data_IF_801561848526
#
_entry.id   IF_801561848526
#
_cell.length_a   1.000
_cell.length_b   1.000
_cell.length_c   1.000
_cell.angle_alpha   90.00
_cell.angle_beta   90.00
_cell.angle_gamma   90.00
#
_symmetry.space_group_name_H-M   'P 1'
#
loop_
_entity.id
_entity.type
_entity.pdbx_description
1 polymer ?
#
# COMPACT_ATOMS: atom_id res chain seq x y z
N UNK A 1 -23.42 3.45 -20.00
CA UNK A 1 -22.50 3.66 -20.15
C UNK A 1 -21.59 3.33 -19.01
N UNK A 2 -20.28 3.28 -18.66
CA UNK A 2 -19.71 3.70 -18.07
C UNK A 2 -19.76 3.67 -16.48
N UNK A 3 -20.75 3.29 -16.11
CA UNK A 3 -20.98 3.11 -14.88
C UNK A 3 -20.15 1.98 -13.80
N UNK A 4 -19.84 0.54 -14.50
CA UNK A 4 -19.69 -0.38 -14.20
C UNK A 4 -18.01 -0.08 -13.87
N UNK A 5 -17.81 0.57 -14.81
CA UNK A 5 -16.17 1.29 -14.94
C UNK A 5 -15.95 2.10 -13.67
N UNK A 6 -16.63 3.17 -13.28
CA UNK A 6 -16.17 3.96 -12.95
C UNK A 6 -16.23 3.59 -11.18
N UNK A 7 -17.33 2.17 -10.93
CA UNK A 7 -17.81 1.70 -9.81
C UNK A 7 -16.42 0.82 -9.39
N UNK A 8 -15.83 0.09 -10.45
CA UNK A 8 -14.63 -1.04 -10.57
C UNK A 8 -13.49 -0.29 -9.82
N UNK A 9 -12.96 1.34 -10.51
CA UNK A 9 -12.21 1.97 -10.12
C UNK A 9 -12.07 2.34 -9.07
N UNK A 10 -13.39 2.96 -8.23
CA UNK A 10 -13.66 3.34 -7.25
C UNK A 10 -13.52 2.42 -6.22
N UNK A 11 -13.91 1.15 -6.17
CA UNK A 11 -13.76 0.20 -5.31
C UNK A 11 -11.90 -0.42 -5.33
N UNK A 12 -11.37 0.16 -6.34
CA UNK A 12 -10.12 -0.23 -6.36
C UNK A 12 -9.42 1.02 -5.50
N UNK A 13 -9.99 2.13 -5.79
CA UNK A 13 -9.28 3.18 -4.77
C UNK A 13 -9.38 3.37 -3.21
N UNK A 14 -10.52 2.64 -3.11
CA UNK A 14 -10.98 2.83 -1.80
C UNK A 14 -10.11 1.66 -1.50
N UNK A 15 -9.67 0.75 -1.49
CA UNK A 15 -8.82 -0.50 -1.34
C UNK A 15 -7.47 -0.41 -0.78
N UNK A 16 -6.87 0.43 -2.18
CA UNK A 16 -6.12 1.12 -1.79
C UNK A 16 -5.32 2.50 -0.40
N UNK A 17 -6.30 3.12 -1.03
CA UNK A 17 -6.48 3.88 -0.02
C UNK A 17 -6.55 3.51 1.88
N UNK A 18 -7.21 2.42 1.77
CA UNK A 18 -7.53 2.03 2.84
C UNK A 18 -6.09 0.83 3.30
N UNK A 19 -5.38 0.69 2.17
CA UNK A 19 -4.10 -0.12 2.72
C UNK A 19 -3.13 0.57 2.95
N UNK A 20 -2.87 1.97 2.27
CA UNK A 20 -1.68 3.10 2.25
C UNK A 20 -2.24 3.62 3.85
N UNK A 21 -3.40 3.96 4.70
CA UNK A 21 -3.80 4.26 5.81
C UNK A 21 -3.24 3.23 6.60
N UNK A 22 -3.56 2.23 6.63
CA UNK A 22 -3.49 0.97 7.37
C UNK A 22 -1.97 0.73 7.57
N UNK A 23 -1.36 1.28 6.57
CA UNK A 23 0.15 1.16 6.42
C UNK A 23 1.07 2.18 7.22
N UNK A 24 0.25 3.25 7.06
CA UNK A 24 0.87 4.75 7.64
C UNK A 24 0.65 4.40 9.00
N UNK A 25 -0.38 4.21 9.60
CA UNK A 25 -1.13 4.44 10.98
C UNK A 25 0.02 2.80 11.77
N UNK A 26 -0.05 1.73 10.94
CA UNK A 26 1.16 0.50 11.45
C UNK A 26 2.49 0.93 11.56
N UNK A 27 2.80 1.73 11.25
CA UNK A 27 4.37 1.94 11.29
C UNK A 27 4.11 3.34 11.95
N UNK A 28 2.83 3.94 12.01
CA UNK A 28 3.05 5.30 13.14
C UNK A 28 3.62 6.49 12.09
N UNK A 29 3.76 6.34 10.72
CA UNK A 29 4.46 7.59 9.98
C UNK A 29 3.65 8.96 9.93
N UNK A 30 4.34 9.81 10.00
CA UNK A 30 3.65 11.47 10.03
C UNK A 30 3.09 11.62 8.27
N UNK A 31 3.61 10.92 7.44
CA UNK A 31 3.58 11.14 6.16
C UNK A 31 3.38 9.86 5.03
N UNK A 32 2.80 9.91 4.37
CA UNK A 32 3.21 8.46 3.28
C UNK A 32 2.86 8.89 2.02
N UNK A 33 3.54 8.82 1.16
CA UNK A 33 3.43 8.44 -0.82
C UNK A 33 3.18 7.12 -1.10
N UNK A 34 2.69 7.66 -2.51
CA UNK A 34 2.66 5.94 -3.25
C UNK A 34 2.72 6.53 -4.63
N UNK A 35 3.10 4.96 -5.47
CA UNK A 35 3.24 5.57 -7.06
C UNK A 35 2.78 4.27 -7.16
N UNK A 36 1.90 3.82 -8.41
CA UNK A 36 1.54 2.39 -8.89
C UNK A 36 2.09 2.60 -10.33
N UNK A 37 3.01 1.24 -10.17
CA UNK A 37 3.58 0.91 -11.65
C UNK A 37 2.88 -0.30 -12.30
N UNK A 38 2.07 0.73 -13.30
CA UNK A 38 1.27 -0.35 -13.98
C UNK A 38 2.24 -1.24 -15.24
N UNK A 39 3.03 -0.93 -15.46
CA UNK A 39 3.98 -1.66 -16.39
C UNK A 39 4.34 -2.76 -15.39
N UNK A 40 5.08 -2.66 -14.52
CA UNK A 40 5.76 -4.04 -13.37
C UNK A 40 4.20 -4.64 -12.71
N UNK A 41 3.62 -3.90 -12.39
CA UNK A 41 2.15 -4.35 -11.47
C UNK A 41 2.46 -4.21 -10.25
N UNK A 42 3.21 -3.49 -9.66
CA UNK A 42 4.16 -3.20 -8.86
C UNK A 42 3.73 -2.21 -7.97
N UNK A 43 3.12 -2.13 -6.36
CA UNK A 43 2.86 -0.86 -5.70
C UNK A 43 3.90 -0.34 -4.68
N UNK A 44 4.26 0.90 -5.26
CA UNK A 44 5.62 1.25 -4.61
C UNK A 44 5.02 2.27 -3.28
N UNK A 45 5.36 2.10 -1.33
CA UNK A 45 4.52 2.70 -0.65
C UNK A 45 5.80 3.63 0.05
N UNK A 46 6.05 4.97 0.34
CA UNK A 46 6.94 5.26 0.82
C UNK A 46 6.09 5.81 2.23
N UNK A 47 6.92 5.88 3.45
CA UNK A 47 6.48 5.70 4.88
C UNK A 47 7.38 6.51 5.64
N UNK A 48 6.87 7.57 5.84
CA UNK A 48 8.12 8.71 6.83
C UNK A 48 8.17 7.53 8.06
N UNK A 49 9.65 7.29 8.47
CA UNK A 49 10.15 7.05 9.43
C UNK A 49 10.23 5.30 9.22
N UNK A 50 10.26 4.87 8.12
CA UNK A 50 10.12 3.57 7.82
C UNK A 50 11.88 3.00 7.99
N UNK A 51 12.30 3.64 7.70
CA UNK A 51 14.01 3.37 7.69
C UNK A 51 14.20 3.24 9.28
N UNK A 52 13.81 3.46 9.91
CA UNK A 52 14.04 3.53 11.94
C UNK A 52 13.76 1.97 11.97
N UNK A 53 12.91 0.95 11.49
CA UNK A 53 12.52 -0.19 11.57
C UNK A 53 13.69 -0.85 10.75
N UNK A 54 13.76 -1.70 11.65
CA UNK A 54 14.36 -3.05 10.58
C UNK A 54 13.87 -4.03 10.02
N UNK A 55 14.40 -4.82 8.70
CA UNK A 55 13.88 -5.34 7.66
C UNK A 55 12.49 -6.92 8.29
N UNK A 56 13.35 -7.16 9.38
CA UNK A 56 12.12 -8.18 9.71
C UNK A 56 10.69 -7.95 10.76
N UNK A 57 10.90 -6.30 11.09
CA UNK A 57 10.16 -5.75 11.94
C UNK A 57 9.08 -5.58 10.47
N UNK A 58 9.65 -4.48 9.90
CA UNK A 58 8.54 -4.42 8.59
C UNK A 58 7.77 -5.46 8.13
N UNK A 59 8.54 -6.24 7.76
CA UNK A 59 7.88 -7.53 6.98
C UNK A 59 7.02 -8.34 8.30
N UNK A 60 7.10 -8.06 9.59
CA UNK A 60 6.40 -8.87 10.77
C UNK A 60 4.87 -7.83 10.75
N UNK A 61 5.00 -6.69 10.07
CA UNK A 61 4.00 -5.77 10.32
C UNK A 61 2.90 -5.87 9.38
N UNK A 62 3.72 -5.49 8.11
CA UNK A 62 3.24 -5.87 6.38
C UNK A 62 2.46 -6.78 6.14
N UNK A 63 2.66 -8.11 6.53
CA UNK A 63 2.46 -9.37 6.28
C UNK A 63 1.68 -9.59 6.64
N UNK A 64 0.82 -9.43 7.93
CA UNK A 64 -0.63 -9.42 8.21
C UNK A 64 -1.72 -8.70 7.50
N UNK A 65 -1.63 -7.33 7.40
CA UNK A 65 -1.80 -6.15 6.42
C UNK A 65 -2.34 -6.77 4.93
N UNK A 66 -1.14 -7.34 4.47
CA UNK A 66 -1.30 -7.77 3.13
C UNK A 66 -2.10 -9.03 2.97
N UNK A 67 -2.10 -10.00 3.72
CA UNK A 67 -3.29 -11.13 3.90
C UNK A 67 -4.44 -10.54 4.08
N UNK A 68 -4.79 -9.26 4.83
CA UNK A 68 -6.30 -8.94 4.76
C UNK A 68 -6.57 -8.29 3.41
N UNK A 69 -5.54 -7.54 3.35
CA UNK A 69 -6.03 -6.42 2.04
C UNK A 69 -5.56 -6.85 0.45
N UNK A 70 -6.28 -8.26 -0.08
CA UNK A 70 -5.42 -8.92 -0.71
C UNK A 70 -5.56 -7.36 -1.91
N UNK A 71 -4.97 -6.75 -2.51
CA UNK A 71 -5.08 -5.76 -3.58
C UNK A 71 -4.25 -6.77 -4.86
N UNK A 72 -4.27 -6.38 -6.07
CA UNK A 72 -4.18 -7.18 -7.26
C UNK A 72 -2.82 -6.59 -7.87
N UNK A 73 -1.97 -6.37 -6.94
CA UNK A 73 -0.67 -5.83 -7.22
C UNK A 73 0.54 -7.46 -7.34
N UNK A 74 1.45 -7.61 -8.46
CA UNK A 74 2.25 -8.54 -8.50
C UNK A 74 3.23 -8.63 -7.47
N UNK A 75 3.55 -7.06 -6.77
CA UNK A 75 4.71 -6.89 -6.10
C UNK A 75 4.29 -5.61 -4.87
N UNK A 76 4.40 -5.60 -4.00
CA UNK A 76 4.19 -4.42 -2.76
C UNK A 76 5.54 -4.28 -2.32
N UNK A 77 6.39 -2.81 -2.49
CA UNK A 77 7.22 -2.40 -2.21
C UNK A 77 7.42 -1.50 -1.10
N UNK A 78 7.97 -1.76 0.10
CA UNK A 78 7.50 -0.19 1.31
C UNK A 78 9.21 0.41 1.14
N UNK A 79 9.33 1.55 0.92
CA UNK A 79 10.59 2.34 0.97
C UNK A 79 10.08 3.22 1.84
N UNK A 80 11.73 4.08 2.74
CA UNK A 80 11.47 5.16 3.37
C UNK A 80 11.13 6.37 2.54
N UNK A 81 10.49 7.16 3.34
CA UNK A 81 9.71 8.68 2.32
C UNK A 81 11.23 9.56 2.89
#
# INVERSE_FOLDING_TARGET
MSNTEELDHQSYQEDLQFLIKTLKDSFESTDVQYFVDEHNDTLYVKLEGLDEYPDDEIDEIAAPIFEVLDLDFEEIVLLPL
#
